data_IF_792363206504
#
_entry.id   IF_792363206504
#
_cell.length_a   1.000
_cell.length_b   1.000
_cell.length_c   1.000
_cell.angle_alpha   90.00
_cell.angle_beta   90.00
_cell.angle_gamma   90.00
#
_symmetry.space_group_name_H-M   'P 1'
#
loop_
_entity.id
_entity.type
_entity.pdbx_description
1 polymer ?
#
# COMPACT_ATOMS: atom_id res chain seq x y z
N UNK A 1 33.12 39.90 -36.72
CA UNK A 1 33.06 38.89 -37.06
C UNK A 1 32.90 38.13 -35.33
N UNK A 2 33.48 38.67 -34.31
CA UNK A 2 33.62 38.55 -33.28
C UNK A 2 32.07 38.03 -32.32
N UNK A 3 30.88 38.41 -33.36
CA UNK A 3 29.74 37.90 -32.64
C UNK A 3 29.46 36.72 -32.61
N UNK A 4 29.32 36.29 -34.51
CA UNK A 4 29.56 34.69 -34.53
C UNK A 4 29.63 33.51 -34.14
N UNK A 5 30.89 34.17 -33.68
CA UNK A 5 31.68 32.79 -32.99
C UNK A 5 31.50 32.73 -31.61
N UNK A 6 30.77 34.00 -30.59
CA UNK A 6 29.75 33.49 -29.32
C UNK A 6 28.58 33.12 -29.51
N UNK A 7 28.17 33.33 -30.48
CA UNK A 7 26.40 32.26 -30.93
C UNK A 7 26.60 31.28 -30.89
N UNK A 8 27.64 30.68 -31.55
CA UNK A 8 28.27 29.27 -32.25
C UNK A 8 28.49 28.61 -31.03
N UNK A 9 29.12 29.28 -29.88
CA UNK A 9 29.53 28.91 -28.61
C UNK A 9 28.75 28.35 -27.80
N UNK A 10 27.71 29.77 -27.61
CA UNK A 10 26.37 29.41 -26.67
C UNK A 10 25.29 28.30 -27.68
N UNK A 11 25.04 28.22 -28.48
CA UNK A 11 24.51 27.18 -28.81
C UNK A 11 25.10 25.92 -29.10
N UNK A 12 26.61 25.59 -29.07
CA UNK A 12 27.07 24.40 -28.64
C UNK A 12 27.27 23.75 -26.73
N UNK A 13 26.90 24.82 -26.06
CA UNK A 13 27.13 24.82 -24.83
C UNK A 13 25.47 24.47 -24.04
N UNK A 14 24.42 25.32 -24.84
CA UNK A 14 22.91 24.95 -24.81
C UNK A 14 22.50 23.53 -24.97
N UNK A 15 23.02 23.52 -26.61
CA UNK A 15 23.01 21.43 -27.32
C UNK A 15 23.42 20.80 -26.02
N UNK A 16 24.54 20.65 -25.60
CA UNK A 16 25.41 20.20 -24.46
C UNK A 16 24.81 19.76 -23.29
N UNK A 17 24.27 21.18 -22.72
CA UNK A 17 23.78 20.63 -21.74
C UNK A 17 22.22 20.08 -21.67
N UNK A 18 21.74 20.28 -23.16
CA UNK A 18 20.23 19.63 -23.31
C UNK A 18 20.88 18.13 -23.31
N UNK A 19 21.59 18.05 -24.01
CA UNK A 19 22.01 16.57 -24.01
C UNK A 19 22.15 15.82 -22.83
N UNK A 20 22.71 16.20 -21.92
CA UNK A 20 23.06 15.80 -20.40
C UNK A 20 22.02 16.08 -19.67
N UNK A 21 21.13 16.58 -19.52
CA UNK A 21 19.64 16.70 -19.23
C UNK A 21 18.71 14.99 -19.45
N UNK A 22 19.02 14.94 -20.50
CA UNK A 22 18.09 13.91 -21.73
C UNK A 22 18.79 12.85 -21.28
N UNK A 23 20.21 12.81 -21.58
CA UNK A 23 20.77 11.21 -20.57
C UNK A 23 20.77 11.17 -19.15
N UNK A 24 20.55 11.66 -18.54
CA UNK A 24 20.36 11.65 -17.00
C UNK A 24 19.24 11.15 -16.76
N UNK A 25 18.01 12.20 -17.52
CA UNK A 25 16.58 11.87 -17.09
C UNK A 25 16.34 10.27 -17.24
N UNK A 26 17.26 10.01 -18.77
CA UNK A 26 16.76 8.57 -19.68
C UNK A 26 17.46 7.67 -18.26
N UNK A 27 18.49 7.68 -18.13
CA UNK A 27 19.36 6.63 -17.32
C UNK A 27 18.21 6.64 -16.10
N UNK A 28 17.95 7.61 -15.04
CA UNK A 28 17.12 7.60 -14.28
C UNK A 28 15.74 6.81 -14.35
N UNK A 29 15.40 6.98 -15.18
CA UNK A 29 13.97 5.89 -16.01
C UNK A 29 14.28 4.67 -15.74
N UNK A 30 15.53 4.24 -16.57
CA UNK A 30 15.86 3.19 -16.36
C UNK A 30 16.20 2.17 -15.38
N UNK A 31 17.21 2.94 -14.35
CA UNK A 31 17.17 2.98 -12.89
C UNK A 31 15.62 2.14 -12.15
N UNK A 32 14.68 3.42 -12.15
CA UNK A 32 13.88 3.46 -11.32
C UNK A 32 12.54 2.67 -11.37
N UNK A 33 12.40 2.49 -13.03
CA UNK A 33 11.22 1.47 -13.36
C UNK A 33 11.48 0.34 -12.72
N UNK A 34 12.60 -0.28 -13.44
CA UNK A 34 13.03 -1.56 -12.86
C UNK A 34 13.01 -1.91 -11.61
N UNK A 35 13.49 -1.33 -10.53
CA UNK A 35 13.74 -1.24 -9.39
C UNK A 35 12.34 -1.28 -8.87
N UNK A 36 11.52 -0.54 -9.17
CA UNK A 36 10.18 -0.44 -8.79
C UNK A 36 9.15 -1.71 -9.17
N UNK A 37 9.34 -1.73 -10.36
CA UNK A 37 9.04 -3.53 -10.86
C UNK A 37 9.46 -4.44 -9.90
N UNK A 38 10.65 -4.59 -9.86
CA UNK A 38 11.23 -5.37 -9.41
C UNK A 38 10.70 -5.59 -7.74
N UNK A 39 10.71 -4.13 -7.13
CA UNK A 39 10.32 -4.46 -5.61
C UNK A 39 8.82 -5.10 -5.73
N UNK A 40 7.93 -4.68 -6.74
CA UNK A 40 6.60 -5.04 -6.58
C UNK A 40 6.04 -6.45 -6.70
N UNK A 41 7.25 -7.29 -7.80
CA UNK A 41 6.92 -8.65 -7.82
C UNK A 41 7.56 -9.37 -6.87
N UNK A 42 8.87 -9.01 -6.03
CA UNK A 42 9.54 -9.40 -4.67
C UNK A 42 8.17 -9.22 -3.65
N UNK A 43 7.72 -8.18 -3.38
CA UNK A 43 6.78 -7.82 -2.75
C UNK A 43 5.76 -8.98 -2.68
N UNK A 44 5.34 -9.10 -3.98
CA UNK A 44 3.86 -9.60 -4.27
C UNK A 44 3.73 -11.57 -4.08
N UNK A 45 5.29 -12.08 -4.28
CA UNK A 45 5.89 -13.47 -3.79
C UNK A 45 5.98 -13.76 -2.35
N UNK A 46 6.61 -12.59 -1.70
CA UNK A 46 6.77 -12.63 -0.23
C UNK A 46 5.06 -12.74 0.15
N UNK A 47 4.29 -11.62 0.06
CA UNK A 47 2.98 -11.91 0.59
C UNK A 47 2.68 -13.31 0.34
N UNK A 48 2.85 -13.80 -0.98
CA UNK A 48 1.77 -15.06 -1.28
C UNK A 48 2.66 -16.08 -0.53
N UNK A 49 3.99 -16.23 -0.20
CA UNK A 49 5.06 -17.04 0.15
C UNK A 49 4.08 -17.16 1.86
N UNK A 50 4.17 -15.72 2.34
CA UNK A 50 3.54 -15.70 3.63
C UNK A 50 2.01 -16.29 4.21
N UNK A 51 1.56 -15.98 3.33
CA UNK A 51 -0.26 -16.90 3.36
C UNK A 51 0.11 -18.16 2.79
N UNK A 52 0.81 -18.81 2.07
CA UNK A 52 0.67 -20.09 1.96
C UNK A 52 1.32 -21.09 2.18
N UNK A 53 2.79 -20.64 2.80
CA UNK A 53 3.13 -21.32 4.06
C UNK A 53 3.33 -21.63 5.26
N UNK A 54 1.83 -20.80 6.21
CA UNK A 54 1.31 -21.19 6.83
C UNK A 54 0.16 -21.85 7.38
N UNK A 55 0.25 -22.85 8.18
CA UNK A 55 -1.09 -23.91 8.88
C UNK A 55 -1.79 -22.88 9.36
N UNK A 56 -2.99 -22.50 8.91
CA UNK A 56 -3.97 -21.79 9.50
C UNK A 56 -5.38 -22.58 10.13
N UNK A 57 -5.61 -22.18 11.26
CA UNK A 57 -7.22 -22.76 11.54
C UNK A 57 -8.10 -21.92 11.55
N UNK A 58 -9.16 -22.43 11.50
CA UNK A 58 -10.86 -21.70 11.24
C UNK A 58 -11.25 -21.18 12.65
N UNK A 59 -11.16 -20.27 12.60
CA UNK A 59 -11.88 -19.96 14.45
C UNK A 59 -13.00 -18.84 14.38
N UNK A 60 -14.25 -18.77 15.10
CA UNK A 60 -14.75 -18.13 15.12
C UNK A 60 -14.42 -16.93 16.45
N UNK A 61 -14.56 -15.82 15.94
CA UNK A 61 -13.96 -14.83 16.66
C UNK A 61 -15.21 -13.70 17.21
N UNK A 62 -15.15 -13.14 18.16
CA UNK A 62 -16.03 -12.25 18.92
C UNK A 62 -15.47 -10.50 18.23
N UNK A 63 -15.72 -9.90 17.26
CA UNK A 63 -15.84 -8.25 16.54
C UNK A 63 -16.15 -7.70 18.20
N UNK A 64 -15.62 -6.91 18.67
CA UNK A 64 -16.00 -5.87 19.71
C UNK A 64 -16.27 -4.76 19.60
N UNK A 65 -15.48 -4.51 18.35
CA UNK A 65 -15.03 -2.75 18.03
C UNK A 65 -15.26 -2.69 16.81
N UNK A 66 -15.76 -2.08 16.33
CA UNK A 66 -15.51 -1.47 14.39
C UNK A 66 -15.46 0.38 14.31
N UNK A 67 -14.24 0.71 14.51
CA UNK A 67 -13.59 1.62 14.07
C UNK A 67 -13.20 2.40 12.36
N UNK A 68 -13.62 3.33 12.42
CA UNK A 68 -13.15 3.76 11.07
C UNK A 68 -13.32 4.85 10.75
N UNK A 69 -11.53 5.15 10.25
CA UNK A 69 -11.14 6.63 9.79
C UNK A 69 -11.56 6.49 8.74
N UNK A 70 -12.02 7.97 8.29
CA UNK A 70 -12.75 8.37 6.93
C UNK A 70 -11.48 9.32 6.73
N UNK A 71 -10.83 9.02 5.38
CA UNK A 71 -9.65 10.07 5.13
C UNK A 71 -10.32 11.57 5.15
N UNK A 72 -9.87 13.06 5.38
CA UNK A 72 -10.09 14.43 4.97
C UNK A 72 -10.68 14.46 3.31
N UNK A 73 -11.18 16.11 3.26
CA UNK A 73 -12.02 15.95 1.84
C UNK A 73 -10.26 15.45 0.78
N UNK A 74 -9.58 15.95 0.59
CA UNK A 74 -8.45 15.29 -0.17
C UNK A 74 -8.22 14.32 -0.30
N UNK A 75 -8.36 13.11 0.48
CA UNK A 75 -7.82 12.22 0.96
C UNK A 75 -8.26 10.72 -0.07
N UNK A 76 -7.73 10.12 -0.61
CA UNK A 76 -8.81 8.77 -1.14
C UNK A 76 -8.64 7.72 -0.33
N UNK A 77 -8.03 7.80 1.17
CA UNK A 77 -7.82 6.76 1.92
C UNK A 77 -8.63 6.63 3.05
N UNK A 78 -9.26 5.72 3.41
CA UNK A 78 -10.13 5.48 4.32
C UNK A 78 -9.38 4.00 5.31
N UNK A 79 -10.08 3.63 6.41
CA UNK A 79 -9.55 2.80 7.03
C UNK A 79 -10.92 2.02 7.68
N UNK A 80 -10.69 0.58 7.94
CA UNK A 80 -12.02 0.14 8.74
C UNK A 80 -10.52 -1.00 9.38
N UNK A 81 -11.05 -0.60 10.89
CA UNK A 81 -10.57 -1.56 11.94
C UNK A 81 -10.85 -2.05 12.70
N UNK A 82 -10.98 -3.14 13.12
CA UNK A 82 -11.96 -4.00 13.77
C UNK A 82 -11.08 -4.64 14.81
N UNK A 83 -11.80 -4.30 16.35
CA UNK A 83 -11.22 -4.91 17.48
C UNK A 83 -12.20 -6.34 17.52
N UNK A 84 -11.04 -7.69 17.78
CA UNK A 84 -11.77 -9.23 17.35
C UNK A 84 -11.18 -9.85 18.85
N UNK A 85 -11.88 -10.13 19.36
CA UNK A 85 -11.02 -11.57 20.77
C UNK A 85 -11.27 -12.45 19.91
N UNK A 86 -10.26 -13.65 19.83
CA UNK A 86 -10.31 -14.62 19.61
C UNK A 86 -9.33 -15.58 20.99
N UNK A 87 -10.18 -16.58 21.43
CA UNK A 87 -9.44 -17.35 22.77
C UNK A 87 -9.30 -16.38 23.97
N UNK A 88 -10.14 -15.42 23.90
CA UNK A 88 -9.65 -14.54 24.87
C UNK A 88 -8.81 -13.32 24.60
N UNK A 89 -8.07 -13.21 23.66
CA UNK A 89 -7.16 -12.46 23.37
C UNK A 89 -7.49 -11.32 22.23
N UNK A 90 -7.76 -10.05 22.80
CA UNK A 90 -8.30 -8.79 21.79
C UNK A 90 -6.90 -8.25 21.01
N UNK A 91 -7.52 -7.97 19.85
CA UNK A 91 -6.40 -7.39 18.77
C UNK A 91 -7.02 -6.79 17.79
N UNK A 92 -6.47 -5.27 17.32
CA UNK A 92 -6.87 -4.92 16.60
C UNK A 92 -6.23 -5.09 14.97
N UNK A 93 -7.31 -5.35 14.06
CA UNK A 93 -7.14 -5.78 12.71
C UNK A 93 -7.48 -4.87 11.79
N UNK A 94 -6.61 -4.07 10.80
CA UNK A 94 -6.80 -3.27 9.54
C UNK A 94 -7.83 -4.28 8.84
N UNK A 95 -9.01 -4.39 8.40
CA UNK A 95 -9.89 -5.15 7.52
C UNK A 95 -10.14 -4.65 6.13
N UNK A 96 -9.62 -3.05 5.95
CA UNK A 96 -9.65 -3.11 4.48
C UNK A 96 -9.37 -1.19 4.66
N UNK A 97 -8.03 -0.84 3.87
CA UNK A 97 -7.75 0.34 3.60
C UNK A 97 -8.52 0.70 2.04
N UNK A 98 -9.94 1.25 2.64
CA UNK A 98 -11.09 1.25 1.89
C UNK A 98 -11.75 2.71 1.62
N UNK A 99 -12.32 2.71 0.35
CA UNK A 99 -12.69 4.03 0.13
C UNK A 99 -13.93 4.87 1.50
N UNK A 100 -13.94 6.05 0.85
CA UNK A 100 -15.24 6.89 2.32
C UNK A 100 -16.12 6.08 2.15
N UNK A 101 -16.82 5.56 0.95
CA UNK A 101 -17.98 5.54 1.10
C UNK A 101 -18.00 4.26 1.72
N UNK A 102 -17.35 3.22 1.75
CA UNK A 102 -17.45 1.98 2.32
C UNK A 102 -16.91 1.84 3.85
N UNK A 103 -16.08 2.94 3.79
CA UNK A 103 -15.99 3.00 5.45
C UNK A 103 -16.82 3.44 6.23
N UNK A 104 -17.60 4.47 5.42
CA UNK A 104 -18.96 5.66 6.28
C UNK A 104 -19.92 4.16 6.20
N UNK A 105 -20.11 3.34 5.52
CA UNK A 105 -21.11 2.40 5.21
C UNK A 105 -21.05 1.42 6.70
N UNK A 106 -19.81 1.27 6.66
CA UNK A 106 -19.42 0.11 7.69
C UNK A 106 -19.76 1.06 8.87
N UNK A 107 -19.22 2.21 9.46
CA UNK A 107 -19.65 2.81 10.59
C UNK A 107 -21.13 2.90 10.48
N UNK A 108 -21.95 3.06 9.87
CA UNK A 108 -23.26 3.24 10.07
C UNK A 108 -24.14 1.41 10.32
N UNK A 109 -23.64 0.47 9.58
CA UNK A 109 -24.17 -0.82 9.35
C UNK A 109 -23.58 -2.07 10.16
N UNK A 110 -22.23 -1.76 10.49
CA UNK A 110 -21.70 -2.59 11.61
C UNK A 110 -21.66 -2.45 12.90
N UNK A 111 -22.33 -3.59 13.65
CA UNK A 111 -22.86 -3.38 14.67
C UNK A 111 -22.26 -4.09 15.66
N UNK A 112 -21.34 -3.89 16.32
CA UNK A 112 -20.64 -5.57 17.49
C UNK A 112 -21.94 -5.20 18.53
N UNK A 113 -21.79 -6.05 19.17
CA UNK A 113 -20.97 -7.40 18.96
C UNK A 113 -21.15 -8.46 17.55
N UNK A 114 -20.13 -8.58 16.85
CA UNK A 114 -20.75 -9.61 15.56
C UNK A 114 -19.75 -10.86 15.53
N UNK A 115 -20.14 -11.85 15.17
CA UNK A 115 -19.27 -13.24 15.35
C UNK A 115 -18.89 -13.32 14.32
N UNK A 116 -17.76 -13.83 13.88
CA UNK A 116 -16.85 -13.58 12.53
C UNK A 116 -15.98 -15.06 12.08
N UNK A 117 -15.80 -15.50 11.07
CA UNK A 117 -14.52 -16.14 10.95
C UNK A 117 -13.70 -16.17 10.83
N UNK A 118 -12.45 -16.48 11.52
CA UNK A 118 -11.26 -15.92 11.08
C UNK A 118 -10.33 -17.24 10.69
N UNK A 119 -9.15 -17.35 10.05
CA UNK A 119 -8.21 -17.70 9.60
C UNK A 119 -6.77 -17.32 11.22
N UNK A 120 -6.51 -18.20 11.77
CA UNK A 120 -5.67 -17.71 12.67
C UNK A 120 -4.12 -18.80 12.80
N UNK A 121 -3.23 -18.24 12.80
CA UNK A 121 -1.77 -19.07 12.65
C UNK A 121 -1.54 -19.83 14.07
N UNK A 122 -0.80 -20.35 14.21
CA UNK A 122 0.11 -20.77 15.02
C UNK A 122 0.30 -20.00 16.24
N UNK A 123 1.16 -19.33 16.26
CA UNK A 123 1.29 -18.36 16.54
C UNK A 123 0.10 -16.87 17.34
N UNK A 124 -0.90 -17.59 16.56
CA UNK A 124 -2.03 -17.02 17.60
C UNK A 124 -2.75 -15.43 16.49
N UNK A 125 -1.79 -15.20 15.71
CA UNK A 125 -2.34 -14.17 14.61
C UNK A 125 -3.21 -14.70 13.81
N UNK A 126 -3.83 -13.49 13.46
CA UNK A 126 -4.78 -13.41 12.71
C UNK A 126 -4.82 -13.13 10.83
N UNK A 127 -4.47 -13.94 10.20
CA UNK A 127 -4.22 -14.10 8.35
C UNK A 127 -4.91 -13.23 7.86
N UNK A 128 -6.63 -14.10 7.95
CA UNK A 128 -6.99 -13.16 7.23
C UNK A 128 -8.71 -13.58 7.71
N UNK A 129 -9.56 -12.88 7.65
CA UNK A 129 -10.90 -12.60 7.42
C UNK A 129 -11.93 -13.07 6.41
N UNK A 130 -12.57 -14.04 6.75
CA UNK A 130 -13.97 -15.26 6.11
C UNK A 130 -14.84 -14.68 5.50
#
# INVERSE_FOLDING_TARGET
MRNKWNTIRESKKSIGGARFVTITDILLIFFIFPAYEGYRITNGIWRYHYFTNQITELKTALVTGVDTETGGSKSTYSRITFTINVDGKEREVNVSDSNKSLARSAKKHLKPPIDIEVHVNQEGQIVYLK
#
